data_IF_300205246953
#
_entry.id   IF_300205246953
#
_cell.length_a   1.000
_cell.length_b   1.000
_cell.length_c   1.000
_cell.angle_alpha   90.00
_cell.angle_beta   90.00
_cell.angle_gamma   90.00
#
_symmetry.space_group_name_H-M   'P 1'
#
loop_
_entity.id
_entity.type
_entity.pdbx_description
1 polymer ?
#
# COMPACT_ATOMS: atom_id res chain seq x y z
N UNK A 1 -10.39 2.27 6.71
CA UNK A 1 -9.66 1.78 6.85
C UNK A 1 -9.40 0.75 5.86
N UNK A 2 -8.42 -0.54 5.42
CA UNK A 2 -8.44 -1.14 4.97
C UNK A 2 -9.18 -2.82 5.49
N UNK A 3 -9.01 -2.87 7.38
CA UNK A 3 -9.81 -3.95 7.49
C UNK A 3 -11.42 -3.39 7.53
N UNK A 4 -11.73 -1.95 7.51
CA UNK A 4 -13.59 -1.86 7.88
C UNK A 4 -13.71 -2.88 6.19
N UNK A 5 -13.19 -1.60 5.27
CA UNK A 5 -13.16 -2.31 4.06
C UNK A 5 -13.65 -4.22 4.04
N UNK A 6 -12.87 -4.91 4.27
CA UNK A 6 -12.57 -6.20 4.46
C UNK A 6 -13.28 -6.90 5.56
N UNK A 7 -13.91 -5.74 6.44
CA UNK A 7 -14.79 -6.49 7.66
C UNK A 7 -13.51 -7.55 8.65
N UNK A 8 -12.74 -6.84 8.67
CA UNK A 8 -11.62 -7.66 9.46
C UNK A 8 -11.55 -6.95 10.71
N UNK A 9 -10.78 -7.75 11.85
CA UNK A 9 -10.42 -6.92 12.89
C UNK A 9 -8.73 -6.24 13.05
N UNK A 10 -8.91 -5.07 13.83
CA UNK A 10 -7.66 -4.84 13.96
C UNK A 10 -6.83 -4.20 15.11
N UNK A 11 -7.55 -5.45 16.24
CA UNK A 11 -6.72 -5.59 17.44
C UNK A 11 -5.89 -6.40 17.69
N UNK A 12 -5.22 -6.84 16.38
CA UNK A 12 -4.18 -7.73 16.49
C UNK A 12 -3.62 -7.82 14.94
N UNK A 13 -2.63 -7.00 14.47
CA UNK A 13 -1.81 -6.74 13.27
C UNK A 13 -0.45 -6.82 13.41
N UNK A 14 -0.14 -5.91 12.52
CA UNK A 14 1.59 -5.76 12.15
C UNK A 14 2.24 -4.87 13.44
N UNK A 15 1.55 -4.07 13.85
CA UNK A 15 2.41 -3.51 14.92
C UNK A 15 2.60 -3.91 16.34
N UNK A 16 1.42 -5.20 16.44
CA UNK A 16 1.85 -6.06 17.64
C UNK A 16 2.91 -7.38 17.18
N UNK A 17 3.23 -7.82 16.19
CA UNK A 17 4.28 -8.58 15.34
C UNK A 17 5.43 -7.52 15.83
N UNK A 18 5.26 -6.33 15.28
CA UNK A 18 6.73 -5.36 15.28
C UNK A 18 7.21 -5.58 16.91
N UNK A 19 6.51 -5.23 17.86
CA UNK A 19 6.72 -5.36 18.96
C UNK A 19 7.31 -6.42 19.62
N UNK A 20 7.09 -8.13 18.94
CA UNK A 20 6.94 -8.88 19.61
C UNK A 20 6.16 -9.58 20.78
N UNK A 21 4.78 -9.34 20.26
CA UNK A 21 4.35 -9.48 21.22
C UNK A 21 2.78 -10.60 20.19
N UNK A 22 3.37 -10.75 19.28
CA UNK A 22 2.54 -11.91 18.24
C UNK A 22 3.77 -12.41 17.15
N UNK A 23 3.32 -13.66 17.05
CA UNK A 23 3.90 -14.47 16.12
C UNK A 23 3.03 -14.12 14.69
N UNK A 24 3.89 -14.47 13.42
CA UNK A 24 3.22 -13.82 12.15
C UNK A 24 2.12 -15.05 11.77
N UNK A 25 1.52 -16.34 12.30
CA UNK A 25 0.67 -17.28 12.52
C UNK A 25 -0.89 -16.19 13.10
N UNK A 26 -0.50 -15.34 14.26
CA UNK A 26 -1.05 -14.78 14.86
C UNK A 26 -1.53 -13.47 14.80
N UNK A 27 -0.88 -12.75 13.21
CA UNK A 27 -1.41 -11.46 12.54
C UNK A 27 -2.06 -12.03 11.12
N UNK A 28 -1.63 -12.93 10.47
CA UNK A 28 -2.77 -13.78 9.42
C UNK A 28 -3.55 -14.42 9.65
N UNK A 29 -4.81 -13.15 8.99
CA UNK A 29 -6.17 -13.87 9.06
C UNK A 29 -6.69 -13.68 7.65
N UNK A 30 -7.35 -15.36 7.63
CA UNK A 30 -8.08 -15.52 6.27
C UNK A 30 -9.34 -14.64 6.32
N UNK A 31 -9.18 -13.84 4.88
CA UNK A 31 -10.53 -13.10 4.74
C UNK A 31 -11.68 -13.46 4.05
N UNK A 32 -12.96 -13.52 3.87
CA UNK A 32 -14.28 -13.95 3.12
C UNK A 32 -13.92 -14.25 1.78
N UNK A 33 -12.86 -13.52 1.47
CA UNK A 33 -12.69 -13.64 -0.20
C UNK A 33 -11.74 -15.02 -0.06
N UNK A 34 -12.24 -16.23 -1.03
CA UNK A 34 -11.57 -16.77 -1.40
C UNK A 34 -9.90 -16.82 -1.78
N UNK A 35 -8.55 -17.50 -1.38
CA UNK A 35 -7.22 -16.94 -1.68
C UNK A 35 -6.54 -15.62 -1.33
N UNK A 36 -7.19 -15.03 -0.52
CA UNK A 36 -6.96 -13.30 0.20
C UNK A 36 -6.67 -13.81 1.64
N UNK A 37 -5.63 -13.57 2.13
CA UNK A 37 -5.12 -13.18 3.41
C UNK A 37 -4.88 -11.75 3.70
N UNK A 38 -5.28 -11.44 4.85
CA UNK A 38 -5.30 -10.09 5.51
C UNK A 38 -4.12 -10.01 6.84
N UNK A 39 -2.81 -8.96 6.33
CA UNK A 39 -2.69 -8.48 7.81
C UNK A 39 -2.99 -7.24 8.02
N UNK A 40 -3.59 -6.80 9.43
CA UNK A 40 -4.23 -5.67 9.72
C UNK A 40 -2.99 -4.59 10.25
N UNK A 41 -3.02 -3.43 9.64
CA UNK A 41 -2.10 -2.58 10.36
C UNK A 41 -1.81 -2.82 12.45
N UNK A 42 -2.99 -3.23 13.01
CA UNK A 42 -3.11 -3.13 14.31
C UNK A 42 -3.12 -2.13 15.19
N UNK A 43 -3.18 -1.72 16.29
CA UNK A 43 -3.10 -0.79 17.35
C UNK A 43 -2.27 0.07 16.56
N UNK A 44 -2.22 1.59 16.79
CA UNK A 44 -0.91 2.51 17.20
C UNK A 44 -0.07 2.48 17.73
N UNK A 45 1.04 2.55 17.51
CA UNK A 45 2.20 2.43 18.51
C UNK A 45 2.91 3.98 18.57
N UNK A 46 3.59 4.38 19.90
CA UNK A 46 3.86 5.35 19.58
C UNK A 46 5.09 6.04 18.19
N UNK A 47 6.52 4.93 18.20
CA UNK A 47 7.01 5.19 17.29
C UNK A 47 7.57 4.28 16.17
N UNK A 48 6.34 4.23 15.43
CA UNK A 48 6.77 2.85 13.87
C UNK A 48 8.38 3.08 13.63
N UNK A 49 8.37 4.22 13.26
CA UNK A 49 9.73 4.28 12.34
C UNK A 49 11.01 3.41 12.83
N UNK A 50 11.19 3.60 14.53
CA UNK A 50 12.44 2.75 14.99
C UNK A 50 11.96 1.04 14.84
N UNK A 51 10.97 0.72 14.90
CA UNK A 51 10.34 -0.71 14.33
C UNK A 51 10.57 -1.14 13.07
N UNK A 52 10.61 0.06 12.44
CA UNK A 52 10.84 -0.18 10.81
C UNK A 52 12.59 -0.66 10.30
N UNK A 53 13.42 0.09 11.58
CA UNK A 53 14.39 0.05 11.29
C UNK A 53 15.27 -1.56 11.88
N UNK A 54 14.52 -2.10 13.23
CA UNK A 54 14.83 -3.31 13.54
C UNK A 54 14.69 -4.71 13.26
N UNK A 55 14.87 -4.82 11.75
CA UNK A 55 14.53 -6.07 10.70
C UNK A 55 13.53 -6.83 11.05
N UNK A 56 12.44 -6.10 11.39
CA UNK A 56 10.81 -7.02 11.95
C UNK A 56 10.29 -7.09 10.53
N UNK A 57 10.56 -6.31 9.86
CA UNK A 57 9.48 -6.23 9.00
C UNK A 57 10.39 -6.77 7.32
N UNK A 58 11.57 -7.03 7.17
CA UNK A 58 12.56 -7.84 6.46
C UNK A 58 12.01 -9.27 6.82
N UNK A 59 12.33 -9.69 8.49
CA UNK A 59 12.11 -10.90 8.29
C UNK A 59 10.88 -11.54 7.81
N UNK A 60 9.48 -10.84 8.29
CA UNK A 60 8.10 -10.92 8.07
C UNK A 60 7.97 -11.24 6.18
N UNK A 61 8.42 -9.97 5.57
CA UNK A 61 8.50 -10.19 3.70
C UNK A 61 9.19 -11.23 3.83
N UNK A 62 10.42 -11.91 3.83
CA UNK A 62 10.82 -12.62 3.52
C UNK A 62 10.18 -14.44 4.00
N UNK A 63 9.67 -14.51 4.88
CA UNK A 63 8.38 -15.19 5.69
C UNK A 63 7.01 -15.40 4.94
N UNK A 64 6.59 -14.16 4.45
CA UNK A 64 5.72 -14.29 3.42
C UNK A 64 5.61 -14.64 2.28
N UNK A 65 6.90 -14.40 1.44
CA UNK A 65 7.49 -14.56 0.01
C UNK A 65 7.81 -16.53 0.21
N UNK A 66 8.03 -17.62 1.38
CA UNK A 66 7.55 -18.38 0.95
C UNK A 66 5.98 -19.27 1.44
N UNK A 67 5.45 -18.23 1.02
CA UNK A 67 3.69 -18.85 2.25
C UNK A 67 2.71 -18.18 0.48
N UNK A 68 3.11 -17.49 -0.19
CA UNK A 68 2.50 -16.30 -0.94
C UNK A 68 2.90 -16.07 -1.99
N UNK A 69 2.01 -16.27 -3.33
CA UNK A 69 2.87 -15.58 -4.66
C UNK A 69 2.71 -14.36 -5.09
N UNK A 70 1.71 -13.66 -4.10
CA UNK A 70 1.34 -12.10 -4.67
C UNK A 70 1.30 -11.79 -3.03
N UNK A 71 2.13 -10.20 -2.82
CA UNK A 71 2.14 -10.12 -1.72
C UNK A 71 1.68 -8.51 -2.19
N UNK A 72 0.24 -7.91 -1.54
CA UNK A 72 0.33 -6.24 -1.54
C UNK A 72 0.61 -5.51 -0.61
N UNK A 73 1.50 -4.36 -0.20
CA UNK A 73 1.11 -3.69 0.68
C UNK A 73 0.52 -2.19 0.79
N UNK A 74 -0.46 -1.81 1.28
CA UNK A 74 -1.05 -0.96 1.41
C UNK A 74 -0.21 0.25 2.23
N UNK A 75 0.36 1.68 1.44
CA UNK A 75 0.58 2.60 2.55
C UNK A 75 0.27 3.90 2.49
N UNK A 76 0.53 4.99 3.14
CA UNK A 76 0.14 6.09 3.46
C UNK A 76 0.77 7.00 2.48
N UNK A 77 0.43 8.00 1.55
CA UNK A 77 0.31 8.65 0.74
C UNK A 77 1.72 9.27 0.62
N UNK A 78 2.54 9.05 -0.70
CA UNK A 78 3.72 9.50 -0.73
C UNK A 78 3.64 11.23 -0.84
N UNK A 79 4.68 11.40 0.04
CA UNK A 79 4.99 13.33 -0.05
C UNK A 79 4.43 13.71 1.26
N UNK A 80 3.39 13.17 1.96
CA UNK A 80 3.33 13.15 3.27
C UNK A 80 3.63 12.79 4.44
N UNK A 81 3.99 11.44 4.38
CA UNK A 81 4.73 10.62 5.34
C UNK A 81 6.38 9.83 4.66
N UNK A 82 6.93 9.55 5.43
CA UNK A 82 8.79 9.18 4.74
C UNK A 82 7.95 7.57 4.94
N UNK A 83 7.36 6.77 5.47
CA UNK A 83 6.89 5.39 5.51
C UNK A 83 6.64 4.94 4.44
N UNK A 84 5.40 5.52 3.21
CA UNK A 84 5.29 4.81 1.76
C UNK A 84 6.78 4.95 1.22
N UNK A 85 7.95 5.43 1.62
CA UNK A 85 9.05 5.04 0.73
C UNK A 85 9.83 4.32 1.12
N UNK A 86 9.94 3.89 2.51
CA UNK A 86 10.73 3.30 3.49
C UNK A 86 9.79 1.67 2.78
N UNK A 87 8.95 1.45 2.89
CA UNK A 87 7.71 0.02 2.21
C UNK A 87 8.44 -0.03 0.76
N UNK A 88 9.18 0.73 0.04
CA UNK A 88 9.25 0.79 -1.04
C UNK A 88 10.38 -0.35 -1.94
N UNK A 89 11.06 -0.57 -0.84
CA UNK A 89 12.32 -1.08 -0.55
C UNK A 89 12.08 -2.60 -0.72
N UNK A 90 10.74 -3.51 -0.63
CA UNK A 90 10.24 -4.17 -0.04
C UNK A 90 9.42 -5.33 -1.08
N UNK A 91 9.29 -3.97 -2.64
CA UNK A 91 8.19 -4.31 -3.42
C UNK A 91 8.96 -4.26 -5.01
N UNK A 92 8.71 -5.34 -5.20
CA UNK A 92 9.42 -5.54 -6.77
C UNK A 92 8.52 -4.57 -7.95
N UNK A 93 7.56 -4.09 -7.51
CA UNK A 93 6.80 -3.05 -8.04
C UNK A 93 5.90 -1.93 -7.41
N UNK A 94 6.21 -0.87 -7.55
CA UNK A 94 5.35 0.31 -6.87
C UNK A 94 4.41 0.73 -7.52
N UNK A 95 2.86 0.84 -6.94
CA UNK A 95 1.97 1.55 -8.20
C UNK A 95 1.76 2.84 -7.27
N UNK A 96 2.25 4.23 -8.35
CA UNK A 96 1.94 5.39 -7.60
C UNK A 96 0.10 5.54 -8.15
N UNK A 97 -0.48 6.25 -7.07
CA UNK A 97 -2.01 6.42 -7.53
C UNK A 97 -2.43 7.65 -7.67
N UNK A 98 -2.61 8.87 -8.61
CA UNK A 98 -2.87 9.63 -8.90
C UNK A 98 -4.65 9.48 -9.33
N UNK A 99 -5.27 10.22 -8.45
CA UNK A 99 -7.41 10.65 -8.70
C UNK A 99 -6.82 11.63 -9.45
N UNK A 100 -7.89 11.72 -10.85
CA UNK A 100 -8.41 12.55 -11.37
C UNK A 100 -9.42 14.07 -10.82
N UNK A 101 -9.48 14.96 -11.34
CA UNK A 101 -9.80 16.27 -10.53
C UNK A 101 -9.55 16.51 -9.02
N UNK A 102 -8.87 15.61 -8.23
CA UNK A 102 -8.22 15.43 -6.76
C UNK A 102 -6.84 15.83 -6.56
N UNK A 103 -5.97 14.79 -7.05
CA UNK A 103 -4.34 15.26 -6.95
C UNK A 103 -4.11 16.19 -7.64
N UNK A 104 -3.42 17.66 -6.55
CA UNK A 104 -3.06 18.68 -7.24
C UNK A 104 -1.61 18.65 -8.05
N UNK A 105 -1.71 19.26 -9.03
CA UNK A 105 -0.42 18.80 -9.92
C UNK A 105 0.65 19.52 -9.34
N UNK A 106 1.09 20.48 -8.58
CA UNK A 106 2.10 21.07 -8.02
C UNK A 106 2.27 19.76 -6.82
N UNK A 107 1.51 19.51 -5.97
CA UNK A 107 1.58 18.37 -5.06
C UNK A 107 2.45 16.98 -5.70
N UNK A 108 1.67 16.65 -6.84
CA UNK A 108 2.28 15.40 -7.38
C UNK A 108 3.54 15.66 -8.61
N UNK A 109 4.02 17.16 -8.56
CA UNK A 109 4.99 17.15 -9.34
C UNK A 109 6.56 17.23 -8.11
N UNK A 110 6.03 17.65 -7.15
CA UNK A 110 7.02 17.60 -5.73
C UNK A 110 7.04 16.41 -5.35
N UNK A 111 6.36 15.69 -5.61
CA UNK A 111 6.58 14.15 -5.24
C UNK A 111 7.50 13.57 -6.09
N UNK A 112 7.11 13.43 -7.26
CA UNK A 112 8.14 12.93 -8.79
C UNK A 112 9.34 13.73 -8.58
N UNK A 113 9.58 14.93 -7.67
CA UNK A 113 11.21 15.81 -7.88
C UNK A 113 11.79 15.07 -6.82
N UNK A 114 11.07 14.98 -5.54
CA UNK A 114 11.88 14.27 -4.78
C UNK A 114 11.73 12.56 -4.47
N UNK A 115 11.64 11.49 -5.45
CA UNK A 115 11.63 10.31 -5.65
C UNK A 115 13.15 10.68 -6.60
N UNK A 116 12.62 11.27 -7.80
CA UNK A 116 14.03 11.48 -8.39
C UNK A 116 15.05 11.21 -8.00
N UNK A 117 15.45 12.67 -6.89
CA UNK A 117 16.50 12.74 -6.08
C UNK A 117 16.94 12.04 -5.10
N UNK A 118 16.10 11.23 -4.59
CA UNK A 118 16.63 10.04 -3.89
C UNK A 118 16.70 8.95 -5.04
N UNK A 119 16.94 8.86 -6.25
CA UNK A 119 17.13 7.85 -6.96
C UNK A 119 15.98 6.47 -7.12
N UNK A 120 14.76 6.93 -6.79
CA UNK A 120 13.52 5.97 -6.65
C UNK A 120 12.83 6.35 -8.06
N UNK A 121 13.27 5.32 -8.57
CA UNK A 121 12.54 5.16 -10.30
C UNK A 121 12.23 3.67 -10.53
N UNK A 122 11.42 3.12 -9.62
CA UNK A 122 10.59 1.77 -9.32
C UNK A 122 9.15 2.25 -9.34
N UNK A 123 8.53 2.94 -9.73
CA UNK A 123 7.43 3.22 -10.07
C UNK A 123 6.46 3.23 -11.20
N UNK A 124 5.36 3.40 -11.47
CA UNK A 124 4.31 2.74 -11.96
C UNK A 124 3.14 3.83 -11.59
N UNK A 125 2.73 4.58 -12.76
CA UNK A 125 1.05 5.47 -12.40
C UNK A 125 0.37 5.16 -12.94
N UNK A 126 -0.53 4.61 -11.74
CA UNK A 126 -2.41 4.62 -12.05
C UNK A 126 -3.03 6.04 -11.84
N UNK A 127 -3.39 6.19 -13.24
CA UNK A 127 -4.55 7.28 -13.02
C UNK A 127 -5.26 6.89 -12.92
N UNK A 128 -6.36 7.23 -11.45
CA UNK A 128 -7.59 6.74 -11.52
C UNK A 128 -9.21 7.78 -10.75
N UNK A 129 -10.08 7.15 -10.96
CA UNK A 129 -11.67 7.93 -10.90
C UNK A 129 -12.00 8.88 -12.07
N UNK A 130 -11.20 8.29 -13.41
CA UNK A 130 -11.82 9.13 -14.54
C UNK A 130 -13.22 9.07 -14.63
N UNK A 131 -13.56 10.40 -14.77
CA UNK A 131 -14.91 10.92 -15.06
C UNK A 131 -15.23 10.29 -16.59
N UNK A 132 -15.02 9.19 -17.26
CA UNK A 132 -15.62 9.21 -18.65
C UNK A 132 -16.46 9.65 -19.95
N UNK A 133 -17.63 10.09 -18.85
CA UNK A 133 -18.61 11.13 -19.32
C UNK A 133 -18.38 12.47 -19.60
N UNK A 134 -17.46 12.76 -18.53
CA UNK A 134 -17.58 14.23 -18.33
C UNK A 134 -16.17 15.04 -19.31
N UNK A 135 -15.57 13.89 -19.44
CA UNK A 135 -13.82 14.24 -19.77
C UNK A 135 -14.21 13.77 -21.40
N UNK A 136 -12.46 14.49 -22.31
CA UNK A 136 -12.10 14.39 -23.46
C UNK A 136 -11.68 12.91 -23.95
N UNK A 137 -11.72 12.20 -22.57
CA UNK A 137 -11.61 10.58 -22.56
C UNK A 137 -13.05 9.75 -23.21
N UNK A 138 -13.97 10.62 -23.55
CA UNK A 138 -15.27 10.00 -24.05
C UNK A 138 -15.14 8.51 -24.46
N UNK A 139 -14.31 8.77 -25.93
CA UNK A 139 -13.76 8.05 -26.85
C UNK A 139 -13.83 6.65 -26.26
N UNK A 140 -12.45 6.58 -24.84
CA UNK A 140 -12.57 5.32 -24.38
C UNK A 140 -13.43 4.77 -23.71
N UNK A 141 -14.54 5.17 -23.50
CA UNK A 141 -16.03 4.80 -22.79
C UNK A 141 -16.18 3.44 -23.45
N UNK A 142 -16.17 3.26 -24.73
CA UNK A 142 -16.72 2.00 -25.53
C UNK A 142 -15.94 1.04 -24.80
N UNK A 143 -14.86 0.91 -24.73
CA UNK A 143 -13.46 -0.08 -24.50
C UNK A 143 -14.29 -0.10 -22.61
N UNK A 144 -14.39 0.32 -21.69
CA UNK A 144 -14.97 -0.22 -20.64
C UNK A 144 -16.50 -0.42 -20.22
N UNK A 145 -17.30 -0.27 -21.12
CA UNK A 145 -18.35 -0.43 -21.48
C UNK A 145 -19.18 -2.04 -21.65
N UNK A 146 -18.15 -2.70 -22.14
CA UNK A 146 -18.78 -3.80 -22.73
C UNK A 146 -18.40 -4.59 -21.00
N UNK A 147 -19.41 -5.26 -20.73
CA UNK A 147 -19.98 -6.71 -20.03
C UNK A 147 -21.41 -7.00 -20.74
#
# INVERSE_FOLDING_TARGET
TLHIKLKEDNSRGLSNYMIKKASIEDIIRNTAIPNLDFISAGPVIPNPSELMESGALDHLINQLKTQYDYIVIDTTPVGIVADAILMMKYASRVLMVIRNNYTRKDVFANVLSNLKANKLTNFDIIYNDLNLHKSSYRHYSNYYIRN
#
